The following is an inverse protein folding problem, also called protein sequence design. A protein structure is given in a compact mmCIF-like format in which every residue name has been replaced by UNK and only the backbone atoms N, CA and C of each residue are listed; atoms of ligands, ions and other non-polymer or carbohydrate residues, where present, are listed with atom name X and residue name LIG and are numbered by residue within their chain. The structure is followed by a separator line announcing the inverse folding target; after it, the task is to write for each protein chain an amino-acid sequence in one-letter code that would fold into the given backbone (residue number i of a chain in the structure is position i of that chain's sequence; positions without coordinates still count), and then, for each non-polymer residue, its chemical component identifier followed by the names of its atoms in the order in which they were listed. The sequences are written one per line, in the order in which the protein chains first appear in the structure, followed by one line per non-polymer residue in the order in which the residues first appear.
data_IF_320124915744
#
_entry.id   IF_320124915744
#
_cell.length_a   1.000
_cell.length_b   1.000
_cell.length_c   1.000
_cell.angle_alpha   90.00
_cell.angle_beta   90.00
_cell.angle_gamma   90.00
#
_symmetry.space_group_name_H-M   'P 1'
#
loop_
_entity.id
_entity.type
_entity.pdbx_description
1 polymer ?
#
# COMPACT_ATOMS: atom_id res chain seq x y z
N UNK A 1 19.93 7.83 -1.06
CA UNK A 1 19.64 6.53 -1.69
C UNK A 1 20.03 7.08 -2.94
N UNK A 2 20.73 6.03 -3.73
CA UNK A 2 21.68 6.58 -5.13
C UNK A 2 20.37 5.75 -5.92
N UNK A 3 19.80 6.85 -6.55
CA UNK A 3 18.64 6.57 -8.10
C UNK A 3 19.74 5.61 -8.78
N UNK A 4 18.98 4.26 -8.66
CA UNK A 4 19.64 3.63 -10.15
C UNK A 4 19.06 3.99 -11.42
N UNK A 5 20.17 4.22 -12.54
CA UNK A 5 19.92 4.59 -13.78
C UNK A 5 18.68 4.24 -14.30
N UNK A 6 17.88 3.34 -14.12
CA UNK A 6 16.69 2.39 -14.56
C UNK A 6 15.75 2.57 -13.84
N UNK A 7 15.41 3.60 -12.85
CA UNK A 7 14.24 3.61 -12.08
C UNK A 7 12.68 3.43 -13.26
N UNK A 8 11.94 2.36 -13.39
CA UNK A 8 11.02 1.96 -13.67
C UNK A 8 10.05 2.54 -12.63
N UNK A 9 9.03 3.74 -12.79
CA UNK A 9 8.37 4.37 -11.85
C UNK A 9 6.88 3.62 -11.42
N UNK A 10 6.69 2.53 -12.25
CA UNK A 10 5.66 1.53 -11.61
C UNK A 10 6.10 0.65 -10.49
N UNK A 11 7.25 0.30 -10.61
CA UNK A 11 7.87 -0.32 -9.44
C UNK A 11 8.44 0.33 -8.55
N UNK A 12 7.62 1.50 -8.80
CA UNK A 12 8.60 2.11 -7.51
C UNK A 12 7.59 2.10 -5.99
N UNK A 13 7.98 1.78 -4.64
CA UNK A 13 7.68 1.99 -3.91
C UNK A 13 6.62 3.14 -3.99
N UNK A 14 6.78 4.20 -4.16
CA UNK A 14 5.53 5.54 -3.71
C UNK A 14 4.62 4.93 -4.92
N UNK A 15 4.50 4.68 -6.18
CA UNK A 15 3.95 4.08 -6.93
C UNK A 15 2.93 3.04 -6.91
N UNK A 16 3.23 1.74 -5.87
CA UNK A 16 2.81 0.28 -5.31
C UNK A 16 1.80 1.31 -3.91
N UNK A 17 2.57 1.95 -3.74
CA UNK A 17 1.98 2.71 -2.25
C UNK A 17 0.77 3.60 -2.90
N UNK A 18 0.40 4.20 -3.67
CA UNK A 18 -0.36 5.15 -4.30
C UNK A 18 -1.65 4.02 -4.54
N UNK A 19 -1.40 3.23 -5.15
CA UNK A 19 -2.49 2.14 -5.91
C UNK A 19 -3.11 1.36 -4.58
N UNK A 20 -2.36 1.24 -3.00
CA UNK A 20 -2.95 0.35 -1.97
C UNK A 20 -3.45 2.10 -1.24
N UNK A 21 -3.32 3.36 -0.96
CA UNK A 21 -4.25 3.92 -0.70
C UNK A 21 -5.58 4.08 -1.57
N UNK A 22 -5.30 3.97 -2.90
CA UNK A 22 -6.56 4.45 -3.71
C UNK A 22 -7.74 2.88 -3.35
N UNK A 23 -6.77 2.20 -3.20
CA UNK A 23 -7.89 0.68 -2.70
C UNK A 23 -8.34 1.10 -1.54
N UNK A 24 -7.79 1.39 -0.15
CA UNK A 24 -8.26 2.13 1.13
C UNK A 24 -8.99 2.89 1.04
N UNK A 25 -8.91 3.55 0.17
CA UNK A 25 -9.76 4.39 0.64
C UNK A 25 -11.20 4.30 0.19
N UNK A 26 -11.15 3.54 -1.08
CA UNK A 26 -12.62 2.55 -1.54
C UNK A 26 -12.77 1.65 0.10
N UNK A 27 -12.85 0.84 0.35
CA UNK A 27 -12.85 0.65 1.02
C UNK A 27 -13.36 0.93 2.19
N UNK A 28 -13.21 2.03 2.93
CA UNK A 28 -12.61 2.58 4.34
C UNK A 28 -11.17 1.44 4.98
N UNK A 29 -11.87 1.28 6.89
CA UNK A 29 -11.03 0.51 7.00
C UNK A 29 -11.36 -0.97 7.17
N UNK A 30 -10.37 -2.26 6.13
CA UNK A 30 -10.06 -3.44 6.10
C UNK A 30 -9.22 -4.32 6.68
N UNK A 31 -9.27 -5.49 6.37
CA UNK A 31 -7.86 -6.51 6.88
C UNK A 31 -6.82 -6.59 6.37
N UNK A 32 -6.04 -6.67 6.50
CA UNK A 32 -4.53 -7.05 5.02
C UNK A 32 -4.96 -7.94 4.09
N UNK A 33 -5.56 -8.90 4.37
CA UNK A 33 -5.66 -9.54 2.87
C UNK A 33 -7.06 -9.12 2.48
N UNK A 34 -8.45 -8.30 2.62
CA UNK A 34 -9.12 -7.48 1.91
C UNK A 34 -8.34 -6.63 1.48
N UNK A 35 -7.39 -5.90 2.11
CA UNK A 35 -7.14 -4.89 1.18
C UNK A 35 -6.10 -4.96 0.00
N UNK A 36 -4.75 -6.75 0.41
CA UNK A 36 -4.69 -6.93 -0.89
C UNK A 36 -5.46 -6.96 -1.90
N UNK A 37 -6.19 -8.04 -1.45
CA UNK A 37 -7.04 -8.64 -2.76
C UNK A 37 -7.82 -7.18 -3.64
N UNK A 38 -8.48 -6.04 -2.99
CA UNK A 38 -8.76 -4.94 -3.60
C UNK A 38 -7.59 -4.71 -4.46
N UNK A 39 -6.46 -4.24 -3.97
CA UNK A 39 -5.45 -3.69 -4.42
C UNK A 39 -4.85 -4.68 -5.76
N UNK A 40 -5.26 -5.91 -5.37
CA UNK A 40 -4.91 -6.28 -7.21
C UNK A 40 -5.88 -6.80 -8.00
N UNK A 41 -7.41 -6.36 -7.46
CA UNK A 41 -7.74 -5.42 -8.76
C UNK A 41 -7.74 -4.52 -9.36
N UNK A 42 -7.09 -3.35 -8.82
CA UNK A 42 -6.50 -2.51 -9.36
C UNK A 42 -5.47 -2.56 -10.31
N UNK A 43 -4.34 -3.25 -9.64
CA UNK A 43 -2.91 -3.81 -10.32
C UNK A 43 -2.27 -5.21 -9.83
N UNK A 44 -1.82 -6.24 -10.62
CA UNK A 44 -1.43 -7.24 -10.37
C UNK A 44 0.33 -6.80 -9.32
N UNK A 45 0.44 -6.76 -7.91
CA UNK A 45 0.83 -7.05 -7.17
C UNK A 45 1.41 -8.19 -6.86
N UNK A 46 2.72 -8.70 -6.10
CA UNK A 46 3.29 -9.75 -5.26
C UNK A 46 3.18 -9.26 -3.51
N UNK A 47 2.63 -9.88 -3.11
CA UNK A 47 2.30 -10.06 -1.45
C UNK A 47 3.85 -9.22 -0.84
N UNK A 48 4.82 -9.70 -1.52
CA UNK A 48 6.01 -8.91 -0.60
C UNK A 48 6.59 -7.38 -1.01
N UNK A 49 5.60 -6.88 -2.34
CA UNK A 49 6.00 -5.57 -2.94
C UNK A 49 4.79 -5.00 -1.75
N UNK A 50 3.72 -5.51 -2.19
CA UNK A 50 2.65 -5.40 -1.09
C UNK A 50 2.86 -4.26 0.63
N UNK A 51 3.44 -5.93 1.24
CA UNK A 51 3.70 -5.93 2.48
C UNK A 51 4.39 -4.54 2.53
N UNK A 52 6.39 -4.52 1.93
CA UNK A 52 6.82 -3.34 1.61
C UNK A 52 6.24 -1.98 1.83
N UNK A 53 5.35 -2.39 0.35
CA UNK A 53 4.91 -0.59 0.43
C UNK A 53 4.05 -0.47 1.65
N UNK A 54 3.01 -0.92 2.29
CA UNK A 54 2.29 -0.93 3.41
C UNK A 54 3.10 -0.66 4.25
N UNK A 55 3.78 -1.20 4.64
CA UNK A 55 4.94 -0.40 5.69
C UNK A 55 5.49 0.87 5.39
N UNK A 56 5.74 0.86 4.26
CA UNK A 56 6.31 2.13 4.01
C UNK A 56 5.24 3.68 4.56
N UNK A 57 3.82 3.16 3.73
CA UNK A 57 2.55 4.14 4.12
C UNK A 57 2.29 4.12 5.77
N UNK A 58 2.89 3.11 6.55
CA UNK A 58 2.91 2.92 8.15
C UNK A 58 3.93 4.17 8.33
N UNK A 59 5.17 3.64 8.25
CA UNK A 59 6.34 4.57 8.29
C UNK A 59 5.88 6.44 8.12
N UNK A 60 4.87 6.53 6.88
CA UNK A 60 5.01 8.30 5.92
C UNK A 60 3.64 8.54 6.99
N UNK A 61 2.97 7.79 7.64
CA UNK A 61 1.80 8.03 8.55
C UNK A 61 0.68 8.76 8.16
N UNK A 62 0.57 7.63 7.01
CA UNK A 62 -0.61 7.93 6.05
C UNK A 62 -1.40 6.63 5.72
N UNK A 63 -1.31 5.39 6.74
CA UNK A 63 -1.78 4.37 7.29
C UNK A 63 -1.88 3.92 8.93
N UNK A 64 -2.82 3.68 9.59
CA UNK A 64 -2.74 2.92 10.65
C UNK A 64 -2.90 1.81 11.00
N UNK A 65 -2.76 1.04 12.18
CA UNK A 65 -3.43 0.06 12.68
C UNK A 65 -4.64 0.00 13.92
N UNK A 66 -6.00 -0.11 13.85
CA UNK A 66 -6.66 -0.15 14.92
C UNK A 66 -7.01 -1.15 16.00
N UNK A 67 -7.01 -0.78 17.27
CA UNK A 67 -7.41 -2.31 17.73
C UNK A 67 -8.34 -3.52 17.86
N UNK A 68 -8.47 -3.13 16.39
CA UNK A 68 -9.10 -4.58 15.63
C UNK A 68 -7.98 -5.32 14.65
N UNK A 69 -6.69 -4.57 14.59
CA UNK A 69 -5.58 -5.40 13.79
C UNK A 69 -6.15 -4.71 11.96
N UNK A 70 -7.00 -3.94 11.81
CA UNK A 70 -6.98 -3.24 10.75
C UNK A 70 -6.95 -2.47 10.20
N UNK A 71 -6.61 -2.11 9.00
CA UNK A 71 -5.91 -0.86 8.19
C UNK A 71 -6.94 0.04 8.27
N UNK A 72 -6.64 1.64 8.60
CA UNK A 72 -7.39 2.23 7.93
C UNK A 72 -6.34 3.75 8.00
N UNK A 73 -7.01 4.81 6.98
CA UNK A 73 -6.59 5.92 6.33
C UNK A 73 -6.46 6.72 7.03
N UNK A 74 -4.56 7.45 7.03
CA UNK A 74 -5.24 8.65 8.23
C UNK A 74 -5.50 10.13 7.66
N UNK A 75 -5.73 10.22 6.91
CA UNK A 75 -7.01 11.56 6.32
C UNK A 75 -8.00 11.63 5.80
#
# INVERSE_FOLDING_TARGET
MLLPENIHPHHSLFFNGSIILKALKGTGETSMLDLFAETRKLREIQMPIFTLSLDWLFLAELVNFNDRGNIEPCF
#
